data_IF_843266461320
#
_entry.id   IF_843266461320
#
_cell.length_a   1.000
_cell.length_b   1.000
_cell.length_c   1.000
_cell.angle_alpha   90.00
_cell.angle_beta   90.00
_cell.angle_gamma   90.00
#
_symmetry.space_group_name_H-M   'P 1'
#
loop_
_entity.id
_entity.type
_entity.pdbx_description
1 polymer ?
#
# COMPACT_ATOMS: atom_id res chain seq x y z
N UNK A 1 -12.94 13.51 0.83
CA UNK A 1 -11.89 14.46 1.20
C UNK A 1 -10.99 13.71 2.64
N UNK A 2 -11.81 13.28 3.21
CA UNK A 2 -11.69 12.72 4.96
C UNK A 2 -10.66 11.56 4.45
N UNK A 3 -10.86 11.13 3.35
CA UNK A 3 -9.91 9.28 3.54
C UNK A 3 -8.57 9.54 3.03
N UNK A 4 -8.21 10.80 2.07
CA UNK A 4 -6.82 11.43 1.79
C UNK A 4 -6.64 11.94 3.10
N UNK A 5 -6.92 12.32 3.42
CA UNK A 5 -5.86 13.19 4.88
C UNK A 5 -5.38 12.02 5.74
N UNK A 6 -6.68 10.97 6.02
CA UNK A 6 -6.54 9.63 6.94
C UNK A 6 -5.02 9.11 6.10
N UNK A 7 -5.52 8.81 4.76
CA UNK A 7 -4.32 7.91 4.25
C UNK A 7 -2.70 8.85 4.19
N UNK A 8 -2.94 9.90 4.24
CA UNK A 8 -1.34 10.40 4.32
C UNK A 8 -0.72 10.81 5.68
N UNK A 9 -2.15 10.78 6.48
CA UNK A 9 -1.36 10.66 8.32
C UNK A 9 -0.84 9.50 8.39
N UNK A 10 -1.60 8.20 8.10
CA UNK A 10 -1.24 6.83 7.80
C UNK A 10 0.16 6.81 7.39
N UNK A 11 0.63 7.57 6.29
CA UNK A 11 1.87 7.18 5.76
C UNK A 11 2.90 8.07 6.83
N UNK A 12 2.30 9.04 7.33
CA UNK A 12 3.41 10.04 7.52
C UNK A 12 3.83 9.10 9.50
N UNK A 13 2.33 8.49 9.84
CA UNK A 13 2.84 7.73 10.76
C UNK A 13 3.44 6.48 10.77
N UNK A 14 3.43 5.74 9.40
CA UNK A 14 3.97 4.35 9.55
C UNK A 14 5.77 5.23 9.14
N UNK A 15 5.79 6.11 8.06
CA UNK A 15 7.38 6.16 7.77
C UNK A 15 8.31 6.43 9.11
N UNK A 16 7.69 7.40 10.29
CA UNK A 16 8.49 8.09 11.46
C UNK A 16 8.27 6.96 12.44
N UNK A 17 6.94 6.24 12.62
CA UNK A 17 7.22 5.05 14.02
C UNK A 17 7.82 3.85 13.62
N UNK A 18 7.56 3.34 12.49
CA UNK A 18 8.33 1.97 11.91
C UNK A 18 8.53 1.68 10.50
N UNK A 19 9.52 1.75 9.48
CA UNK A 19 9.77 1.43 8.65
C UNK A 19 9.17 0.46 7.98
N UNK A 20 9.29 -0.39 9.06
CA UNK A 20 9.66 -2.13 8.22
C UNK A 20 8.09 -2.57 8.83
N UNK A 21 7.44 -1.97 9.61
CA UNK A 21 6.05 -2.40 9.87
C UNK A 21 5.49 -2.45 8.41
N UNK A 22 5.37 -3.88 7.91
CA UNK A 22 4.42 -4.35 7.14
C UNK A 22 3.02 -4.18 7.11
N UNK A 23 2.53 -4.37 7.70
CA UNK A 23 0.96 -4.12 8.30
C UNK A 23 0.69 -3.29 7.83
N UNK A 24 1.50 -1.64 8.42
CA UNK A 24 1.50 -0.75 8.03
C UNK A 24 1.04 0.04 7.32
N UNK A 25 2.24 -0.63 6.02
CA UNK A 25 2.44 -0.67 4.54
C UNK A 25 1.57 -1.02 3.62
N UNK A 26 0.88 -2.13 4.27
CA UNK A 26 -0.36 -2.91 3.71
C UNK A 26 -1.71 -2.49 3.51
N UNK A 27 -1.95 -1.96 4.77
CA UNK A 27 -3.19 -0.97 5.27
C UNK A 27 -3.39 0.26 4.50
N UNK A 28 -1.88 0.82 4.26
CA UNK A 28 -2.19 2.19 3.83
C UNK A 28 -2.05 2.18 2.44
N UNK A 29 -1.71 0.56 1.89
CA UNK A 29 -1.58 0.20 0.13
C UNK A 29 -3.44 0.45 -0.03
N UNK A 30 -3.62 -0.73 0.84
CA UNK A 30 -5.20 -0.96 0.31
C UNK A 30 -6.21 0.79 0.66
N UNK A 31 -5.78 1.27 1.37
CA UNK A 31 -6.40 3.00 1.47
C UNK A 31 -6.15 3.42 0.38
N UNK A 32 -4.64 3.34 -0.22
CA UNK A 32 -4.70 4.19 -1.78
C UNK A 32 -5.12 3.68 -2.83
N UNK A 33 -5.75 2.33 -3.12
CA UNK A 33 -6.26 1.82 -3.54
C UNK A 33 -7.69 1.84 -3.79
N UNK A 34 -8.22 2.06 -2.47
CA UNK A 34 -9.78 2.33 -2.48
C UNK A 34 -9.65 3.75 -3.10
N UNK A 35 -8.76 5.00 -3.00
CA UNK A 35 -8.85 6.36 -3.40
C UNK A 35 -8.63 5.97 -5.27
N UNK A 36 -8.28 4.62 -5.24
CA UNK A 36 -8.26 5.21 -7.30
C UNK A 36 -6.88 5.57 -7.20
N UNK A 37 -6.15 5.90 -6.50
CA UNK A 37 -4.79 5.56 -6.30
C UNK A 37 -3.54 4.19 -6.85
N UNK A 38 -3.67 3.71 -8.16
CA UNK A 38 -3.34 2.54 -7.48
C UNK A 38 -1.91 3.03 -7.71
N UNK A 39 -1.24 3.83 -8.59
CA UNK A 39 0.13 3.76 -8.90
C UNK A 39 1.07 4.13 -6.83
N UNK A 40 0.58 4.39 -6.59
CA UNK A 40 1.36 4.85 -4.91
C UNK A 40 0.85 3.43 -4.21
N UNK A 41 -0.25 3.14 -4.49
CA UNK A 41 -0.39 2.03 -3.52
C UNK A 41 0.53 0.78 -3.88
N UNK A 42 0.66 0.82 -5.65
CA UNK A 42 1.84 -0.26 -5.80
C UNK A 42 3.06 -0.30 -5.39
N UNK A 43 3.50 1.44 -4.82
CA UNK A 43 4.79 1.74 -4.71
C UNK A 43 4.80 1.09 -3.02
N UNK A 44 3.75 1.21 -2.50
CA UNK A 44 3.62 0.72 -1.30
C UNK A 44 3.28 -1.13 -0.75
N UNK A 45 2.56 -1.67 -1.82
CA UNK A 45 2.95 -3.11 -1.80
C UNK A 45 4.33 -3.50 -1.94
N UNK A 46 5.11 -2.74 -3.00
CA UNK A 46 6.55 -2.99 -2.76
C UNK A 46 7.20 -2.69 -1.73
N UNK A 47 7.09 -2.15 -0.89
CA UNK A 47 8.09 -1.88 0.49
C UNK A 47 7.27 -3.06 1.42
N UNK A 48 5.90 -3.26 1.10
CA UNK A 48 5.08 -4.63 2.03
C UNK A 48 6.14 -6.07 1.42
N UNK A 49 6.32 -5.56 0.40
CA UNK A 49 7.35 -6.86 -0.61
C UNK A 49 8.98 -6.76 -0.12
N UNK A 50 9.50 -5.57 0.11
CA UNK A 50 10.86 -5.69 0.41
C UNK A 50 11.01 -6.39 1.40
N UNK A 51 10.24 -5.97 2.59
CA UNK A 51 10.61 -6.06 3.69
C UNK A 51 10.10 -7.63 4.17
N UNK A 52 8.75 -8.06 3.87
CA UNK A 52 8.07 -9.50 4.04
C UNK A 52 7.78 -10.01 2.30
N UNK A 53 9.45 -10.57 2.24
CA UNK A 53 9.45 -11.44 0.66
C UNK A 53 8.34 -12.78 0.52
N UNK A 54 7.56 -13.21 1.44
CA UNK A 54 7.25 -13.85 1.75
C UNK A 54 5.07 -13.37 1.92
N UNK A 55 5.25 -12.50 1.67
CA UNK A 55 3.63 -11.76 2.03
C UNK A 55 2.90 -11.83 0.61
N UNK A 56 2.35 -13.16 0.38
CA UNK A 56 1.63 -13.42 -0.75
C UNK A 56 0.48 -12.76 -1.39
N UNK A 57 -0.43 -12.38 -0.26
CA UNK A 57 -1.72 -11.33 0.03
C UNK A 57 -0.83 -10.07 -0.82
N UNK A 58 -0.04 -9.91 -0.23
CA UNK A 58 0.57 -8.15 -1.34
C UNK A 58 1.01 -8.59 -2.47
N UNK A 59 1.67 -9.79 -3.00
CA UNK A 59 1.40 -9.69 -4.49
C UNK A 59 0.36 -10.13 -5.24
N UNK A 60 -0.54 -10.60 -4.49
CA UNK A 60 -2.06 -10.80 -5.46
C UNK A 60 -2.35 -10.09 -5.40
N UNK A 61 -2.51 -8.79 -4.21
CA UNK A 61 -3.28 -7.85 -4.84
C UNK A 61 -2.48 -6.61 -5.83
N UNK A 62 -1.15 -6.60 -5.28
CA UNK A 62 -0.82 -6.21 -6.61
C UNK A 62 -0.58 -6.28 -8.24
N UNK A 63 -0.92 -7.85 -8.19
CA UNK A 63 -1.21 -8.58 -9.59
C UNK A 63 -2.38 -7.87 -9.81
N UNK A 64 -3.82 -7.70 -8.91
CA UNK A 64 -4.93 -7.52 -9.51
C UNK A 64 -4.92 -5.74 -9.69
N UNK A 65 -4.20 -5.07 -8.66
CA UNK A 65 -4.32 -3.68 -9.71
C UNK A 65 -3.45 -3.06 -10.80
N UNK A 66 -2.09 -4.20 -11.24
CA UNK A 66 -1.41 -4.48 -11.99
C UNK A 66 -2.41 -4.80 -13.13
N UNK A 67 -3.24 -5.61 -13.22
CA UNK A 67 -4.12 -6.16 -14.45
C UNK A 67 -5.41 -5.41 -14.35
N UNK A 68 -5.72 -4.63 -13.58
CA UNK A 68 -7.38 -3.24 -13.59
C UNK A 68 -6.49 -2.26 -14.27
N UNK A 69 -5.12 -2.13 -14.03
CA UNK A 69 -4.40 -0.45 -14.79
C UNK A 69 -4.14 -1.11 -16.41
N UNK A 70 -4.22 -2.14 -16.42
CA UNK A 70 -3.89 -2.66 -17.95
C UNK A 70 -5.03 -2.70 -18.91
N UNK A 71 -6.48 -2.79 -18.48
CA UNK A 71 -7.45 -3.18 -18.56
C UNK A 71 -8.27 -1.79 -19.21
#
# INVERSE_FOLDING_TARGET
MQRYEEALYCFDKTTKLDENNTYAWYNLSSILNDMLKHEEALKCYDEVIRIDKGNTEAWYIKENILDDLKR
#
